data_IF_788657806646
#
_entry.id   IF_788657806646
#
_cell.length_a   1.000
_cell.length_b   1.000
_cell.length_c   1.000
_cell.angle_alpha   90.00
_cell.angle_beta   90.00
_cell.angle_gamma   90.00
#
_symmetry.space_group_name_H-M   'P 1'
#
loop_
_entity.id
_entity.type
_entity.pdbx_description
1 polymer ?
#
# COMPACT_ATOMS: atom_id res chain seq x y z
N UNK A 1 -6.46 -8.60 0.30
CA UNK A 1 -4.97 -8.14 1.40
C UNK A 1 -4.75 -7.04 1.44
N UNK A 2 -4.61 -6.53 2.79
CA UNK A 2 -4.43 -5.30 3.36
C UNK A 2 -3.26 -4.62 2.75
N UNK A 3 -3.34 -3.54 2.20
CA UNK A 3 -2.45 -2.58 1.98
C UNK A 3 -1.93 -1.53 2.56
N UNK A 4 -1.09 -1.30 3.28
CA UNK A 4 -0.64 -0.70 4.35
C UNK A 4 -0.11 1.06 3.53
N UNK A 5 -0.54 1.86 4.03
CA UNK A 5 -0.63 3.15 3.04
C UNK A 5 0.14 4.58 3.99
N UNK A 6 1.15 4.83 2.96
CA UNK A 6 1.25 6.29 3.55
C UNK A 6 0.05 6.86 4.62
N UNK A 7 0.46 7.87 5.41
CA UNK A 7 -0.63 8.43 6.16
C UNK A 7 -1.29 9.48 5.16
N UNK A 8 -0.37 9.77 4.31
CA UNK A 8 -0.55 11.25 3.34
C UNK A 8 -1.54 10.65 2.24
N UNK A 9 -1.97 9.49 2.07
CA UNK A 9 -2.58 9.30 0.73
C UNK A 9 -3.88 8.70 1.27
N UNK A 10 -4.24 8.83 2.13
CA UNK A 10 -5.26 7.98 2.97
C UNK A 10 -6.26 8.96 2.48
N UNK A 11 -7.59 8.91 2.42
CA UNK A 11 -8.66 9.19 2.02
C UNK A 11 -9.28 10.04 3.88
N UNK A 12 -10.59 10.77 3.41
CA UNK A 12 -10.93 10.70 4.71
C UNK A 12 -12.00 9.69 5.38
N UNK A 13 -12.59 8.52 4.76
CA UNK A 13 -13.31 7.78 4.71
C UNK A 13 -12.02 6.45 5.17
N UNK A 14 -10.95 6.22 4.67
CA UNK A 14 -9.79 5.57 5.44
C UNK A 14 -9.27 6.34 6.82
N UNK A 15 -9.07 7.48 7.19
CA UNK A 15 -8.70 8.16 8.75
C UNK A 15 -9.73 7.97 9.21
N UNK A 16 -11.23 7.93 9.11
CA UNK A 16 -12.21 7.64 10.00
C UNK A 16 -12.35 6.39 10.42
N UNK A 17 -12.38 5.57 9.63
CA UNK A 17 -12.30 4.27 9.77
C UNK A 17 -11.15 3.48 10.46
N UNK A 18 -10.17 3.68 9.97
CA UNK A 18 -8.74 4.01 11.58
C UNK A 18 -9.31 4.29 12.63
N UNK A 19 -9.85 5.51 12.74
CA UNK A 19 -10.01 6.31 13.88
C UNK A 19 -10.94 5.48 14.95
N UNK A 20 -12.14 4.85 14.31
CA UNK A 20 -13.38 4.73 15.00
C UNK A 20 -13.06 2.69 15.14
N UNK A 21 -12.01 2.34 14.40
CA UNK A 21 -11.80 0.53 14.74
C UNK A 21 -10.73 1.48 16.17
N UNK A 22 -9.69 2.26 16.68
CA UNK A 22 -8.92 2.22 17.02
C UNK A 22 -9.50 2.55 18.12
N UNK A 23 -10.61 3.12 18.76
CA UNK A 23 -11.50 3.53 19.76
C UNK A 23 -12.67 2.55 20.26
N UNK A 24 -13.11 1.74 19.31
CA UNK A 24 -13.85 0.48 19.31
C UNK A 24 -12.67 -0.55 19.98
N UNK A 25 -11.67 -1.00 19.62
CA UNK A 25 -10.41 -1.51 20.30
C UNK A 25 -10.02 -0.92 21.54
N UNK A 26 -10.14 0.08 21.99
CA UNK A 26 -10.14 0.60 23.28
C UNK A 26 -11.33 0.38 24.15
N UNK A 27 -12.39 0.52 23.45
CA UNK A 27 -13.63 0.36 24.31
C UNK A 27 -13.82 -0.83 25.34
N UNK A 28 -13.47 -2.04 24.14
CA UNK A 28 -13.49 -3.46 24.36
C UNK A 28 -12.33 -3.69 25.17
N UNK A 29 -11.46 -2.81 25.94
CA UNK A 29 -10.21 -3.00 26.33
C UNK A 29 -9.07 -3.54 25.94
N UNK A 30 -9.55 -4.67 24.52
CA UNK A 30 -8.36 -5.60 24.02
C UNK A 30 -7.09 -4.32 23.32
N UNK A 31 -7.55 -3.41 22.84
CA UNK A 31 -5.80 -2.33 23.45
C UNK A 31 -5.07 -1.79 24.18
N UNK A 32 -5.54 -2.17 25.58
CA UNK A 32 -4.96 -2.33 26.55
C UNK A 32 -3.64 -3.35 26.75
N UNK A 33 -4.17 -4.37 26.33
CA UNK A 33 -3.50 -5.48 25.97
C UNK A 33 -1.98 -5.32 25.21
N UNK A 34 -2.12 -4.29 23.83
CA UNK A 34 -0.65 -4.40 23.31
C UNK A 34 0.08 -3.19 24.27
N UNK A 35 -0.83 -2.69 24.87
CA UNK A 35 0.02 -1.36 25.82
C UNK A 35 0.98 -2.11 26.91
N UNK A 36 0.23 -3.69 27.40
CA UNK A 36 0.66 -4.37 28.71
C UNK A 36 1.78 -5.30 28.15
N UNK A 37 1.73 -5.91 26.66
CA UNK A 37 2.44 -6.58 26.44
C UNK A 37 3.50 -6.25 26.11
N UNK A 38 3.63 -5.20 25.59
CA UNK A 38 5.08 -4.08 25.23
C UNK A 38 5.56 -3.66 26.17
N UNK A 39 4.76 -3.07 27.47
CA UNK A 39 5.53 -2.62 28.78
C UNK A 39 5.64 -3.71 29.71
N UNK A 40 5.38 -4.96 29.76
CA UNK A 40 6.24 -6.13 30.35
C UNK A 40 7.04 -6.99 29.31
N UNK A 41 7.32 -7.04 28.16
CA UNK A 41 8.39 -7.53 28.21
C UNK A 41 9.26 -7.35 28.62
N UNK A 42 10.58 -7.86 28.27
CA UNK A 42 12.04 -7.57 28.86
C UNK A 42 12.55 -6.37 27.88
N UNK A 43 12.93 -5.79 28.16
CA UNK A 43 13.83 -4.71 27.41
C UNK A 43 14.80 -5.24 26.10
N UNK A 44 15.71 -5.93 26.81
CA UNK A 44 16.57 -6.78 25.75
C UNK A 44 15.96 -7.46 24.91
N UNK A 45 14.79 -8.12 25.26
CA UNK A 45 13.84 -9.11 24.35
C UNK A 45 12.99 -8.66 23.29
N UNK A 46 12.83 -7.26 23.12
CA UNK A 46 11.74 -6.91 21.98
C UNK A 46 12.61 -5.89 21.79
N UNK A 47 13.93 -4.83 21.76
CA UNK A 47 14.26 -3.92 21.86
C UNK A 47 15.83 -4.11 21.68
N UNK A 48 16.55 -3.98 21.78
CA UNK A 48 18.89 -3.67 22.07
C UNK A 48 19.17 -4.85 21.43
N UNK A 49 18.32 -5.32 20.43
CA UNK A 49 18.70 -6.79 20.21
C UNK A 49 18.15 -7.49 18.92
N UNK A 50 18.43 -8.75 18.43
CA UNK A 50 18.29 -8.50 16.97
C UNK A 50 16.67 -9.03 16.54
N UNK A 51 16.10 -9.60 17.94
CA UNK A 51 14.31 -9.46 17.94
C UNK A 51 13.79 -8.26 17.77
N UNK A 52 14.22 -6.80 17.97
CA UNK A 52 13.40 -5.53 17.43
C UNK A 52 12.56 -5.62 16.31
N UNK A 53 13.16 -6.19 15.30
CA UNK A 53 12.15 -5.96 13.93
C UNK A 53 11.32 -7.28 13.95
N UNK A 54 11.16 -8.29 14.01
CA UNK A 54 11.05 -9.69 13.79
C UNK A 54 9.20 -9.37 14.85
N UNK A 55 10.18 -8.70 15.90
CA UNK A 55 9.04 -8.60 17.48
C UNK A 55 7.66 -7.49 16.53
N UNK A 56 8.62 -6.43 16.41
CA UNK A 56 7.49 -5.38 16.04
C UNK A 56 6.63 -5.65 15.03
N UNK A 57 6.85 -6.48 14.31
CA UNK A 57 6.13 -6.98 12.99
C UNK A 57 4.92 -7.90 13.45
N UNK A 58 5.76 -8.72 13.81
CA UNK A 58 4.41 -9.77 14.66
C UNK A 58 3.24 -8.53 15.49
N UNK A 59 4.13 -8.01 16.35
CA UNK A 59 3.13 -7.11 17.22
C UNK A 59 2.28 -6.33 16.49
N UNK A 60 2.42 -5.35 15.39
CA UNK A 60 1.52 -4.72 14.58
C UNK A 60 0.48 -5.68 13.56
N UNK A 61 1.34 -6.53 13.16
CA UNK A 61 0.26 -7.36 12.38
C UNK A 61 -1.01 -8.02 13.50
N UNK A 62 -0.92 -8.27 14.32
CA UNK A 62 -1.84 -8.82 15.61
C UNK A 62 -3.13 -7.45 15.99
N UNK A 63 -1.82 -6.55 15.92
CA UNK A 63 -2.85 -5.20 16.11
C UNK A 63 -3.80 -4.52 14.84
N UNK A 64 -2.97 -4.96 14.10
CA UNK A 64 -3.83 -4.52 12.27
C UNK A 64 -4.93 -5.68 12.63
N UNK A 65 -4.65 -6.74 12.90
CA UNK A 65 -5.83 -8.35 12.60
C UNK A 65 -7.24 -7.68 13.73
N UNK A 66 -6.73 -7.23 14.73
CA UNK A 66 -8.17 -6.80 15.95
C UNK A 66 -8.29 -5.64 15.68
N UNK A 67 -8.04 -4.86 14.68
CA UNK A 67 -8.34 -3.39 13.84
C UNK A 67 -9.41 -4.34 12.85
N UNK A 68 -8.87 -5.18 12.07
CA UNK A 68 -9.78 -5.40 10.98
C UNK A 68 -11.20 -6.17 11.70
N UNK A 69 -10.88 -6.76 12.66
CA UNK A 69 -12.17 -7.55 13.41
C UNK A 69 -12.75 -6.71 14.03
N UNK A 70 -12.77 -5.49 14.61
CA UNK A 70 -13.84 -4.38 15.00
C UNK A 70 -14.42 -3.70 13.82
N UNK A 71 -13.40 -3.40 13.20
CA UNK A 71 -14.39 -2.88 11.98
C UNK A 71 -14.89 -3.48 10.79
N UNK A 72 -14.66 -4.72 10.78
CA UNK A 72 -15.11 -5.79 10.26
C UNK A 72 -15.38 -5.34 8.59
N UNK A 73 -13.53 -5.39 8.31
CA UNK A 73 -12.62 -4.91 7.27
C UNK A 73 -12.01 -5.55 6.83
N UNK A 74 -11.85 -7.06 6.39
CA UNK A 74 -10.80 -7.53 6.56
C UNK A 74 -9.31 -6.76 5.69
N UNK A 75 -9.63 -5.87 5.03
CA UNK A 75 -9.01 -5.06 4.00
C UNK A 75 -8.17 -3.89 4.74
N UNK A 76 -8.90 -3.51 5.31
CA UNK A 76 -8.26 -2.29 6.57
C UNK A 76 -6.49 -2.76 6.65
N UNK A 77 -5.52 -2.02 6.24
CA UNK A 77 -4.38 -2.01 6.39
C UNK A 77 -4.16 -0.47 7.44
N UNK A 78 -3.03 -1.31 8.42
CA UNK A 78 -2.32 -0.18 9.10
C UNK A 78 -1.93 0.76 8.63
N UNK A 79 -2.03 2.09 8.24
CA UNK A 79 -1.24 3.40 7.57
C UNK A 79 0.38 3.35 8.62
N UNK A 80 0.81 3.89 8.07
CA UNK A 80 2.41 3.74 8.34
C UNK A 80 2.95 5.40 8.16
N UNK A 81 3.47 5.91 9.09
CA UNK A 81 3.68 7.33 9.33
C UNK A 81 5.24 7.20 8.96
N UNK A 82 5.58 7.80 7.45
CA UNK A 82 6.98 8.29 6.77
C UNK A 82 7.22 9.84 7.35
N UNK A 83 7.70 9.66 8.55
CA UNK A 83 8.45 10.56 9.33
C UNK A 83 9.21 11.77 8.55
N UNK A 84 10.14 11.57 7.76
CA UNK A 84 10.82 12.21 6.39
C UNK A 84 10.17 13.62 5.84
N UNK A 85 9.11 12.57 5.24
CA UNK A 85 8.21 13.74 4.85
C UNK A 85 7.62 15.07 5.37
N UNK A 86 7.41 14.71 6.91
CA UNK A 86 6.97 15.84 8.13
C UNK A 86 8.50 16.34 8.43
N UNK A 87 9.20 15.78 8.19
CA UNK A 87 10.89 16.27 8.69
C UNK A 87 11.33 17.42 7.56
N UNK A 88 10.40 17.27 6.03
CA UNK A 88 10.99 18.28 5.43
C UNK A 88 9.91 19.67 5.26
N UNK A 89 9.08 19.11 6.31
CA UNK A 89 8.19 20.61 6.51
C UNK A 89 8.79 21.41 7.50
N UNK A 90 8.73 23.12 6.78
CA UNK A 90 9.28 23.98 7.90
C UNK A 90 9.18 24.37 9.15
N UNK A 91 7.57 23.39 9.63
CA UNK A 91 7.44 22.81 11.07
C UNK A 91 6.98 21.59 11.14
N UNK A 92 7.25 20.79 11.27
CA UNK A 92 7.20 19.10 11.56
C UNK A 92 6.02 19.10 12.53
N UNK A 93 5.41 19.96 13.40
CA UNK A 93 5.00 20.10 14.99
C UNK A 93 2.91 20.32 13.65
N UNK A 94 3.05 20.99 12.98
CA UNK A 94 1.95 21.27 12.24
C UNK A 94 2.00 20.72 11.15
N UNK A 95 2.43 18.67 10.85
CA UNK A 95 2.05 17.89 10.14
C UNK A 95 0.84 17.51 9.76
N UNK A 96 0.11 16.83 8.67
CA UNK A 96 -1.08 16.39 8.80
C UNK A 96 -1.29 15.27 9.45
N UNK A 97 -0.54 14.36 10.16
CA UNK A 97 -0.69 13.27 10.87
C UNK A 97 -1.79 13.82 12.67
N UNK A 98 -0.98 15.07 12.91
CA UNK A 98 -1.35 16.14 13.96
C UNK A 98 -2.81 17.06 13.55
N UNK A 99 -3.26 16.62 12.53
CA UNK A 99 -4.46 17.39 12.44
C UNK A 99 -5.79 16.70 13.64
N UNK A 100 -6.77 17.74 14.04
CA UNK A 100 -7.98 17.10 14.71
C UNK A 100 -8.37 16.42 14.18
N UNK A 101 -8.72 15.92 13.14
CA UNK A 101 -9.47 14.79 12.19
C UNK A 101 -8.71 13.41 11.95
N UNK A 102 -7.18 13.48 12.88
CA UNK A 102 -7.01 12.17 12.88
C UNK A 102 -5.90 12.16 13.99
N UNK A 103 -4.71 12.20 14.30
CA UNK A 103 -4.51 11.75 15.63
C UNK A 103 -4.20 12.87 16.97
N UNK A 104 -4.57 14.37 16.41
CA UNK A 104 -4.60 15.57 17.41
C UNK A 104 -3.55 15.75 17.70
N UNK A 105 -2.94 17.08 18.12
CA UNK A 105 -1.88 17.86 18.37
C UNK A 105 -0.85 17.35 19.37
N UNK A 106 -0.47 18.52 19.51
CA UNK A 106 0.25 18.34 20.48
C UNK A 106 0.09 18.61 21.87
N UNK A 107 1.03 18.21 22.79
CA UNK A 107 0.76 18.92 24.67
C UNK A 107 0.64 19.75 24.78
N UNK A 108 -0.36 20.49 25.67
CA UNK A 108 -0.32 21.71 26.11
C UNK A 108 0.80 22.18 27.39
N UNK A 109 1.79 22.75 27.05
CA UNK A 109 3.11 23.07 27.70
C UNK A 109 2.69 23.44 29.45
N UNK A 110 1.63 24.51 29.37
CA UNK A 110 0.92 24.95 30.21
C UNK A 110 -0.05 23.80 31.20
N UNK A 111 -0.08 22.82 30.59
CA UNK A 111 -0.76 21.74 31.45
C UNK A 111 -0.07 20.38 31.55
N UNK A 112 0.92 20.15 31.77
CA UNK A 112 1.58 18.86 32.12
C UNK A 112 1.36 18.55 30.26
N UNK A 113 1.66 19.16 29.69
CA UNK A 113 1.67 18.22 28.14
C UNK A 113 0.86 17.39 28.00
N UNK A 114 -0.36 17.59 28.22
CA UNK A 114 -1.90 16.88 27.61
C UNK A 114 -2.28 17.31 26.73
N UNK A 115 -2.45 16.32 25.49
CA UNK A 115 -3.17 16.62 24.83
C UNK A 115 -4.69 16.96 24.62
N UNK A 116 -5.08 17.87 24.07
CA UNK A 116 -6.19 18.78 24.00
C UNK A 116 -6.89 18.53 22.81
N UNK A 117 -6.37 18.12 21.76
CA UNK A 117 -7.28 17.67 20.53
C UNK A 117 -7.14 16.54 19.54
N UNK A 118 -7.94 16.60 19.05
CA UNK A 118 -7.94 15.36 17.98
C UNK A 118 -9.23 13.71 18.91
N UNK A 119 -8.80 12.93 18.02
CA UNK A 119 -10.00 11.73 18.83
C UNK A 119 -9.85 11.29 20.20
N UNK A 120 -8.23 11.68 20.25
CA UNK A 120 -7.55 11.15 21.82
C UNK A 120 -7.23 11.91 22.33
N UNK A 121 -7.51 13.30 22.68
CA UNK A 121 -7.92 13.92 23.49
C UNK A 121 -7.87 13.49 24.80
N UNK A 122 -7.67 14.54 25.99
CA UNK A 122 -8.25 13.98 27.14
C UNK A 122 -9.90 13.93 27.30
N UNK A 123 -9.94 12.70 28.15
CA UNK A 123 -12.20 13.25 28.00
C UNK A 123 -11.72 12.16 27.16
N UNK A 124 -11.83 11.75 26.23
CA UNK A 124 -11.71 10.93 25.25
C UNK A 124 -10.84 9.67 24.82
N UNK A 125 -9.84 9.55 25.63
CA UNK A 125 -9.11 8.58 25.78
C UNK A 125 -7.77 8.26 26.75
N UNK A 126 -7.78 7.50 27.84
CA UNK A 126 -7.22 7.24 29.16
C UNK A 126 -5.90 6.44 28.92
N UNK A 127 -4.82 6.81 29.26
CA UNK A 127 -3.75 5.76 29.03
C UNK A 127 -3.79 5.27 30.47
N UNK A 128 -2.58 3.77 30.40
CA UNK A 128 -2.69 2.69 31.25
C UNK A 128 -1.34 2.98 31.65
N UNK A 129 -1.00 2.72 33.09
CA UNK A 129 0.40 2.29 33.52
C UNK A 129 0.94 0.87 33.11
N UNK A 130 2.04 0.16 33.34
CA UNK A 130 2.47 -1.22 33.39
C UNK A 130 1.71 -1.92 34.02
N UNK A 131 1.70 -1.77 34.98
CA UNK A 131 0.60 -2.44 35.53
C UNK A 131 -1.26 -2.75 35.24
N UNK A 132 -1.42 -2.18 33.78
CA UNK A 132 -3.01 -1.88 33.94
C UNK A 132 -3.82 -0.71 34.16
N UNK A 133 -3.41 -0.16 35.05
CA UNK A 133 -4.36 0.81 36.11
C UNK A 133 -4.59 2.15 35.37
N UNK A 134 -5.45 3.14 35.28
CA UNK A 134 -5.58 4.47 34.82
C UNK A 134 -4.31 5.39 35.18
N UNK A 135 -3.70 5.82 34.36
CA UNK A 135 -2.22 6.67 34.52
C UNK A 135 -2.76 8.20 33.88
N UNK A 136 -4.07 8.49 33.51
CA UNK A 136 -4.86 10.06 32.87
C UNK A 136 -4.98 10.11 31.64
N UNK A 137 -4.30 11.28 31.07
CA UNK A 137 -4.63 11.78 29.84
C UNK A 137 -3.05 11.09 29.45
N UNK A 138 -3.48 10.95 27.99
CA UNK A 138 -2.40 11.17 26.24
C UNK A 138 -1.39 12.54 26.83
N UNK A 139 0.12 12.24 26.66
CA UNK A 139 0.91 13.72 26.69
C UNK A 139 1.60 13.08 25.30
N UNK A 140 2.07 14.63 24.95
CA UNK A 140 2.86 14.95 23.78
C UNK A 140 3.78 15.81 23.88
N UNK A 141 5.33 16.41 23.26
CA UNK A 141 6.00 17.16 23.70
C UNK A 141 6.89 17.43 22.79
N UNK A 142 6.16 17.31 21.08
CA UNK A 142 7.20 18.03 20.39
C UNK A 142 8.49 18.68 20.03
N UNK A 143 9.61 18.28 19.76
CA UNK A 143 11.31 18.41 19.74
C UNK A 143 11.13 19.22 20.82
N UNK A 144 10.56 18.78 21.78
CA UNK A 144 11.32 19.24 23.55
C UNK A 144 12.83 18.50 23.72
N UNK A 145 12.43 17.21 23.79
CA UNK A 145 14.10 16.49 23.86
C UNK A 145 14.84 15.99 22.49
N UNK A 146 14.41 15.91 21.20
CA UNK A 146 15.26 16.38 20.55
C UNK A 146 14.88 17.01 19.47
N UNK A 147 15.12 17.82 18.57
CA UNK A 147 15.14 19.36 17.90
C UNK A 147 13.63 18.76 16.47
N UNK A 148 14.42 17.34 15.78
CA UNK A 148 14.42 17.55 14.51
C UNK A 148 14.13 15.97 14.60
N UNK A 149 13.25 15.54 13.96
CA UNK A 149 12.86 14.52 13.11
C UNK A 149 13.84 13.54 11.95
N UNK A 150 13.93 12.42 12.08
CA UNK A 150 15.01 11.97 11.10
C UNK A 150 14.30 12.33 9.83
N UNK A 151 15.37 12.58 8.70
CA UNK A 151 15.06 12.93 7.53
C UNK A 151 15.24 11.65 6.13
N UNK A 152 15.25 12.36 5.10
CA UNK A 152 15.12 11.21 3.83
C UNK A 152 16.67 10.91 3.99
N UNK A 153 17.83 12.03 3.58
CA UNK A 153 19.21 11.66 3.92
C UNK A 153 19.58 10.37 4.95
N UNK A 154 18.65 10.40 5.98
CA UNK A 154 19.07 9.36 7.14
C UNK A 154 18.64 8.10 6.97
N UNK A 155 17.68 7.92 5.83
CA UNK A 155 16.90 6.53 5.29
C UNK A 155 17.96 6.24 4.09
N UNK A 156 18.28 7.27 2.98
CA UNK A 156 19.44 6.96 2.48
C UNK A 156 20.72 6.26 2.76
N UNK A 157 20.98 6.65 4.17
CA UNK A 157 22.47 6.36 4.77
C UNK A 157 22.00 4.59 5.56
N UNK A 158 20.62 4.32 5.92
CA UNK A 158 20.54 2.83 6.46
C UNK A 158 20.46 1.81 5.36
N UNK A 159 20.32 2.77 4.11
CA UNK A 159 19.43 1.68 3.02
C UNK A 159 21.20 1.08 2.20
N UNK A 160 21.52 0.63 3.07
CA UNK A 160 22.77 0.11 2.40
C UNK A 160 22.86 -1.37 2.42
N UNK A 161 24.31 -1.74 1.77
CA UNK A 161 24.53 -3.56 2.06
C UNK A 161 25.22 -4.02 2.71
N UNK A 162 24.43 -3.55 4.36
CA UNK A 162 25.45 -4.54 5.52
C UNK A 162 24.55 -5.34 6.49
N UNK A 163 25.13 -6.10 7.06
CA UNK A 163 24.09 -7.00 7.59
C UNK A 163 22.74 -6.81 8.33
N UNK A 164 22.23 -7.59 8.35
CA UNK A 164 20.91 -7.83 9.15
C UNK A 164 21.42 -6.88 10.56
N UNK A 165 22.42 -8.06 11.86
CA UNK A 165 22.76 -8.09 12.68
C UNK A 165 24.27 -8.49 12.26
N UNK A 166 25.15 -7.49 13.66
CA UNK A 166 26.12 -8.76 14.17
C UNK A 166 26.24 -8.75 15.52
N UNK A 167 27.47 -9.58 15.83
CA UNK A 167 27.67 -9.85 17.00
C UNK A 167 28.28 -8.64 17.91
N UNK A 168 27.93 -7.70 19.30
CA UNK A 168 27.56 -8.56 20.27
C UNK A 168 25.87 -8.72 20.21
N UNK A 169 25.17 -8.46 19.40
CA UNK A 169 23.69 -8.99 18.99
C UNK A 169 23.01 -7.60 20.33
N UNK A 170 23.55 -6.42 20.34
CA UNK A 170 22.96 -5.33 21.12
C UNK A 170 23.24 -4.32 20.77
N UNK A 171 23.45 -2.80 21.17
CA UNK A 171 22.90 -1.52 20.77
C UNK A 171 24.94 -1.30 20.34
N UNK A 172 25.73 -1.91 20.51
CA UNK A 172 27.10 -1.61 20.32
C UNK A 172 27.35 -2.05 18.84
N UNK A 173 26.59 -3.18 18.26
CA UNK A 173 26.47 -4.00 16.95
C UNK A 173 26.78 -2.98 15.75
N UNK A 174 27.99 -3.20 15.08
CA UNK A 174 28.23 -2.47 13.94
C UNK A 174 28.69 -3.47 12.82
N UNK A 175 29.05 -3.49 11.65
CA UNK A 175 28.28 -3.04 10.89
C UNK A 175 26.68 -3.86 11.69
N UNK A 176 25.69 -3.16 11.02
CA UNK A 176 24.34 -3.40 11.70
C UNK A 176 22.51 -2.85 11.38
N UNK A 177 22.48 -3.46 10.36
CA UNK A 177 21.38 -2.31 9.88
C UNK A 177 20.21 -2.87 10.93
N UNK A 178 19.65 -3.66 11.65
CA UNK A 178 19.19 -3.30 12.68
C UNK A 178 18.70 -2.21 13.99
N UNK A 179 20.76 -2.49 14.58
CA UNK A 179 20.87 -0.93 15.31
C UNK A 179 21.12 0.04 14.56
N UNK A 180 21.05 0.04 13.68
CA UNK A 180 20.93 1.47 12.90
C UNK A 180 19.55 2.11 12.47
N UNK A 181 18.61 1.07 11.95
CA UNK A 181 17.31 1.60 12.55
C UNK A 181 16.76 1.77 14.20
N UNK A 182 17.27 0.74 14.73
CA UNK A 182 16.79 1.19 16.07
C UNK A 182 17.17 2.50 16.58
N UNK A 183 18.15 2.88 16.08
CA UNK A 183 18.94 3.68 16.08
C UNK A 183 20.04 4.12 17.34
N UNK A 184 20.67 3.31 17.86
CA UNK A 184 21.51 3.61 18.72
C UNK A 184 22.92 3.85 18.18
N UNK A 185 23.62 3.44 16.92
CA UNK A 185 24.68 3.52 15.93
C UNK A 185 24.72 3.85 14.65
N UNK A 186 24.83 5.07 13.89
CA UNK A 186 25.94 5.37 14.83
C UNK A 186 25.59 6.62 15.18
N UNK A 187 24.22 7.43 14.78
CA UNK A 187 23.97 8.46 16.06
C UNK A 187 23.00 7.87 16.78
N UNK A 188 22.79 8.28 18.00
CA UNK A 188 21.48 8.16 19.70
C UNK A 188 21.70 9.40 20.15
N UNK A 189 20.22 9.50 20.11
CA UNK A 189 18.93 8.43 19.43
C UNK A 189 18.98 8.85 18.20
N UNK A 190 19.36 7.76 17.33
CA UNK A 190 18.51 7.97 15.42
C UNK A 190 17.40 7.41 15.22
N UNK A 191 16.94 7.73 14.24
CA UNK A 191 15.83 6.68 13.27
C UNK A 191 14.64 6.64 14.35
N UNK A 192 14.73 4.96 14.70
CA UNK A 192 13.30 4.57 16.06
C UNK A 192 13.65 5.72 16.81
N UNK A 193 14.92 5.51 17.60
CA UNK A 193 14.79 6.01 18.85
C UNK A 193 14.26 7.51 18.86
N UNK A 194 14.93 8.37 17.81
CA UNK A 194 14.78 9.97 17.68
C UNK A 194 13.63 9.89 17.35
N UNK A 195 12.50 9.30 16.86
CA UNK A 195 10.93 9.33 16.65
C UNK A 195 10.48 9.48 18.20
N UNK A 196 10.53 8.27 18.62
CA UNK A 196 9.99 7.91 20.46
C UNK A 196 10.00 9.42 21.12
N UNK A 197 11.64 9.92 20.69
CA UNK A 197 12.22 11.25 21.61
C UNK A 197 11.84 12.41 21.56
N UNK A 198 11.60 12.58 19.82
CA UNK A 198 10.73 14.09 19.52
C UNK A 198 9.53 13.88 20.16
N UNK A 199 8.70 13.11 19.74
CA UNK A 199 7.34 12.81 19.76
C UNK A 199 7.19 12.89 21.80
N UNK A 200 8.00 12.55 22.21
CA UNK A 200 7.66 13.12 23.84
C UNK A 200 6.58 12.06 24.62
N UNK A 201 6.80 12.51 25.92
CA UNK A 201 5.38 12.76 26.44
C UNK A 201 5.17 10.99 26.64
N UNK A 202 3.87 10.32 26.10
CA UNK A 202 3.41 9.13 26.25
C UNK A 202 4.37 8.48 25.52
N UNK A 203 5.32 8.41 24.15
CA UNK A 203 5.75 7.63 23.57
C UNK A 203 7.46 7.59 24.00
N UNK A 204 7.55 7.69 25.20
CA UNK A 204 9.50 7.95 25.73
C UNK A 204 8.88 5.86 26.69
N UNK A 205 7.87 6.09 27.27
CA UNK A 205 8.18 4.74 28.36
C UNK A 205 8.03 3.05 27.69
N UNK A 206 8.08 2.29 28.27
CA UNK A 206 7.80 0.94 27.55
C UNK A 206 5.99 1.06 27.51
N UNK A 207 5.28 1.72 27.72
CA UNK A 207 3.98 2.05 27.93
C UNK A 207 3.58 2.98 26.55
N UNK A 208 4.28 3.21 25.76
CA UNK A 208 4.61 4.51 24.63
C UNK A 208 3.64 3.42 23.90
N UNK A 209 2.73 2.39 23.48
CA UNK A 209 1.71 2.21 22.75
C UNK A 209 0.54 2.71 23.29
N UNK A 210 0.46 3.39 24.45
CA UNK A 210 -0.41 4.24 24.97
C UNK A 210 -1.10 5.35 23.72
N UNK A 211 -0.38 5.95 23.15
CA UNK A 211 -0.05 6.55 21.67
C UNK A 211 -0.33 6.40 20.79
N UNK A 212 -1.76 6.41 20.28
CA UNK A 212 -2.02 5.42 18.46
C UNK A 212 -0.65 5.82 17.68
N UNK A 213 -0.02 7.17 17.57
CA UNK A 213 1.04 7.01 16.84
C UNK A 213 2.31 6.16 17.16
N UNK A 214 2.17 5.38 17.95
CA UNK A 214 3.05 4.23 18.17
C UNK A 214 3.14 3.66 17.14
N UNK A 215 1.32 2.92 16.93
CA UNK A 215 1.80 1.88 15.53
C UNK A 215 1.90 2.36 14.01
N UNK A 216 1.34 3.69 13.93
CA UNK A 216 1.77 4.40 12.71
C UNK A 216 3.42 4.35 12.69
N UNK A 217 4.27 4.41 13.49
CA UNK A 217 5.96 4.81 13.68
C UNK A 217 6.99 2.89 13.34
N UNK A 218 5.73 2.51 14.16
CA UNK A 218 6.48 1.14 13.71
C UNK A 218 5.91 0.57 12.55
N UNK A 219 4.93 0.71 12.05
CA UNK A 219 4.49 0.32 10.61
C UNK A 219 5.37 1.11 9.37
N UNK A 220 6.19 2.19 9.77
CA UNK A 220 7.07 2.65 8.56
C UNK A 220 8.06 2.25 9.11
N UNK A 221 8.80 1.65 10.21
CA UNK A 221 9.64 0.76 10.67
C UNK A 221 10.03 -0.44 10.13
N UNK A 222 8.88 -1.29 10.24
CA UNK A 222 8.59 -2.26 9.58
C UNK A 222 8.52 -1.94 7.70
N UNK A 223 7.91 -1.05 7.42
CA UNK A 223 7.97 -0.81 5.79
C UNK A 223 9.16 -0.51 5.48
N UNK A 224 10.61 0.19 6.51
CA UNK A 224 11.92 0.41 6.32
C UNK A 224 12.79 -0.70 5.97
N UNK A 225 12.80 -1.96 7.45
CA UNK A 225 12.90 -3.09 6.85
C UNK A 225 12.54 -4.03 5.73
N UNK A 226 11.16 -3.86 5.10
CA UNK A 226 10.65 -4.67 3.88
C UNK A 226 11.53 -4.19 3.14
N UNK A 227 11.42 -2.88 2.71
CA UNK A 227 12.03 -2.46 1.94
C UNK A 227 13.78 -2.94 1.44
N UNK A 228 14.47 -2.72 2.78
CA UNK A 228 15.59 -2.98 2.67
C UNK A 228 15.97 -4.72 2.23
N UNK A 229 15.17 -5.61 2.76
CA UNK A 229 14.85 -7.06 2.28
C UNK A 229 14.74 -7.02 1.30
N UNK A 230 13.43 -5.97 0.41
CA UNK A 230 13.31 -6.26 -1.46
C UNK A 230 14.91 -5.78 -1.51
N UNK A 231 15.48 -4.57 -1.27
CA UNK A 231 16.93 -4.24 -1.76
C UNK A 231 18.01 -5.38 -1.83
N UNK A 232 17.97 -5.80 -0.63
CA UNK A 232 19.53 -7.12 -0.21
C UNK A 232 19.09 -8.37 -0.39
N UNK A 233 18.42 -8.98 -1.24
CA UNK A 233 17.88 -10.19 -1.01
C UNK A 233 19.04 -11.21 -0.47
N UNK A 234 20.24 -11.26 -0.71
CA UNK A 234 21.32 -12.19 -0.15
C UNK A 234 21.77 -11.61 1.45
N UNK A 235 20.46 -10.54 2.19
CA UNK A 235 21.08 -10.41 2.96
C UNK A 235 20.53 -10.96 4.17
N UNK A 236 20.66 -12.28 4.77
CA UNK A 236 19.54 -13.07 5.80
C UNK A 236 19.31 -12.03 7.15
N UNK A 237 18.32 -12.74 7.72
CA UNK A 237 18.19 -12.42 9.66
C UNK A 237 19.23 -13.08 9.78
N UNK A 238 19.95 -12.39 10.77
CA UNK A 238 21.04 -13.11 11.93
C UNK A 238 20.73 -12.77 13.16
N UNK A 239 21.03 -13.41 14.70
CA UNK A 239 21.73 -14.72 14.58
C UNK A 239 20.99 -15.55 13.96
N UNK A 240 21.25 -16.82 12.53
CA UNK A 240 20.94 -17.65 12.92
C UNK A 240 20.55 -18.65 13.90
N UNK A 241 21.93 -19.23 14.88
CA UNK A 241 22.12 -20.16 15.71
C UNK A 241 23.46 -19.27 16.35
N UNK A 242 23.39 -19.39 17.89
CA UNK A 242 24.83 -19.55 18.97
C UNK A 242 24.29 -17.45 19.53
N UNK A 243 23.41 -17.43 18.89
CA UNK A 243 23.12 -15.88 19.74
C UNK A 243 22.45 -15.84 21.15
N UNK A 244 22.17 -14.90 21.27
CA UNK A 244 21.12 -14.59 22.85
C UNK A 244 19.79 -15.14 22.68
N UNK A 245 19.08 -16.25 23.63
CA UNK A 245 17.92 -16.98 23.57
C UNK A 245 16.44 -15.96 22.95
N UNK A 246 15.86 -16.19 22.59
CA UNK A 246 14.87 -15.29 22.06
C UNK A 246 14.91 -14.63 20.49
N UNK A 247 16.52 -14.80 20.52
CA UNK A 247 17.21 -13.99 18.98
C UNK A 247 17.15 -14.98 18.03
N UNK A 248 17.54 -15.82 18.41
CA UNK A 248 17.95 -16.40 16.52
C UNK A 248 16.57 -16.62 15.99
N UNK A 249 17.30 -16.93 14.57
CA UNK A 249 15.98 -17.06 13.43
C UNK A 249 15.16 -18.24 13.73
N UNK A 250 15.15 -19.42 14.32
CA UNK A 250 13.95 -20.21 14.83
C UNK A 250 13.92 -20.23 16.56
N UNK A 251 14.22 -19.25 16.98
CA UNK A 251 13.95 -18.72 18.72
C UNK A 251 12.27 -18.51 18.93
N UNK A 252 11.49 -18.97 19.87
CA UNK A 252 10.32 -18.06 19.87
C UNK A 252 10.51 -16.86 20.59
N UNK A 253 9.95 -16.16 19.86
CA UNK A 253 10.29 -14.54 20.09
C UNK A 253 9.62 -14.55 21.63
N UNK A 254 10.01 -13.15 22.85
CA UNK A 254 9.62 -12.90 23.88
C UNK A 254 8.20 -12.36 23.66
N UNK A 255 6.65 -13.48 24.56
CA UNK A 255 6.09 -12.53 24.64
C UNK A 255 4.93 -12.35 23.88
N UNK A 256 5.12 -13.25 22.29
CA UNK A 256 4.24 -13.82 21.15
C UNK A 256 3.00 -13.75 22.04
N UNK A 257 1.79 -13.74 21.55
CA UNK A 257 0.30 -14.33 21.66
C UNK A 257 0.02 -15.56 21.23
N UNK A 258 0.92 -16.27 20.65
CA UNK A 258 1.03 -17.76 20.48
C UNK A 258 2.31 -18.52 21.30
N UNK A 259 2.96 -17.27 21.79
CA UNK A 259 4.57 -18.14 22.31
C UNK A 259 5.09 -18.54 21.57
N UNK A 260 4.99 -18.79 20.46
CA UNK A 260 5.65 -20.03 18.97
C UNK A 260 5.92 -19.17 17.84
N UNK A 261 5.75 -17.41 17.83
CA UNK A 261 6.23 -17.06 16.24
C UNK A 261 7.42 -16.61 16.75
N UNK A 262 8.43 -17.55 15.45
CA UNK A 262 9.76 -17.02 15.04
C UNK A 262 9.95 -16.10 14.54
N UNK A 263 11.52 -15.36 14.25
CA UNK A 263 12.13 -14.57 13.60
C UNK A 263 11.34 -15.14 12.22
N UNK A 264 11.91 -15.90 11.83
CA UNK A 264 11.75 -17.04 10.67
C UNK A 264 10.75 -16.89 9.89
N UNK A 265 9.41 -17.41 11.12
CA UNK A 265 7.96 -17.06 10.51
C UNK A 265 7.30 -15.45 10.50
N UNK A 266 8.07 -14.51 10.06
CA UNK A 266 7.81 -13.22 9.71
C UNK A 266 8.76 -12.63 8.80
N UNK A 267 9.54 -13.24 8.07
CA UNK A 267 10.76 -12.49 7.07
C UNK A 267 9.70 -12.04 6.28
N UNK A 268 9.07 -13.07 5.60
CA UNK A 268 8.12 -12.97 4.31
C UNK A 268 6.82 -11.71 4.65
N UNK A 269 6.95 -10.87 4.34
CA UNK A 269 5.61 -9.94 4.58
C UNK A 269 4.26 -10.17 3.69
N UNK A 270 4.55 -10.82 2.10
CA UNK A 270 3.31 -10.96 1.59
C UNK A 270 3.21 -12.96 2.08
N UNK A 271 4.02 -13.97 2.39
CA UNK A 271 3.63 -14.83 3.50
C UNK A 271 2.16 -14.66 4.61
N UNK A 272 2.90 -13.75 5.50
CA UNK A 272 1.76 -12.84 6.69
C UNK A 272 1.00 -12.24 5.96
N UNK A 273 0.75 -11.70 4.65
CA UNK A 273 -0.87 -11.29 4.00
C UNK A 273 -1.32 -10.26 3.93
N UNK A 274 0.22 -9.19 4.15
CA UNK A 274 -0.03 -7.92 3.57
C UNK A 274 0.73 -7.09 2.90
N UNK A 275 0.57 -6.08 2.53
CA UNK A 275 2.00 -5.56 1.38
C UNK A 275 1.94 -3.85 1.75
N UNK A 276 2.87 -2.83 1.54
CA UNK A 276 2.80 -1.42 1.43
C UNK A 276 2.42 -1.47 -0.23
N UNK A 277 2.10 0.07 -0.14
CA UNK A 277 1.58 1.03 -1.20
C UNK A 277 2.51 1.16 -2.21
N UNK A 278 3.68 1.52 -1.74
CA UNK A 278 4.75 1.58 -2.49
C UNK A 278 5.65 0.48 -2.72
N UNK A 279 5.39 -1.23 -2.12
CA UNK A 279 5.58 -2.46 -2.80
C UNK A 279 4.93 -2.17 -3.78
N UNK A 280 5.89 -2.69 -5.07
CA UNK A 280 5.61 -3.33 -6.45
C UNK A 280 4.46 -3.77 -6.67
N UNK A 281 3.47 -3.73 -7.12
CA UNK A 281 1.76 -3.94 -7.05
C UNK A 281 2.61 -5.46 -7.93
N UNK A 282 2.33 -6.45 -7.44
CA UNK A 282 3.11 -8.31 -8.38
C UNK A 282 2.68 -7.92 -9.17
N UNK A 283 4.00 -7.53 -10.20
CA UNK A 283 3.31 -7.20 -11.80
C UNK A 283 2.90 -8.62 -12.09
N UNK A 284 1.68 -8.54 -11.81
CA UNK A 284 1.07 -10.15 -11.95
C UNK A 284 1.40 -10.10 -13.73
N UNK A 285 1.55 -9.17 -14.61
CA UNK A 285 1.58 -8.36 -16.02
C UNK A 285 2.40 -9.65 -16.59
N UNK A 286 1.77 -10.65 -17.10
CA UNK A 286 3.15 -11.93 -17.38
C UNK A 286 3.19 -11.42 -19.08
N UNK A 287 2.69 -10.54 -19.66
CA UNK A 287 2.45 -9.91 -21.11
C UNK A 287 1.70 -9.28 -21.53
N UNK A 288 2.11 -8.32 -22.41
CA UNK A 288 0.74 -7.35 -23.02
C UNK A 288 1.18 -8.22 -24.61
N UNK A 289 0.00 -7.90 -25.41
CA UNK A 289 -0.01 -8.29 -26.97
C UNK A 289 -0.97 -6.86 -27.52
N UNK A 290 -0.46 -6.68 -29.03
CA UNK A 290 -1.44 -5.46 -29.39
C UNK A 290 -1.06 -5.99 -30.68
N UNK A 291 -2.34 -5.03 -31.53
CA UNK A 291 -2.29 -5.59 -32.75
C UNK A 291 -2.73 -4.28 -33.35
N UNK A 292 -2.50 -3.55 -34.59
CA UNK A 292 -2.47 -2.25 -35.44
C UNK A 292 -4.44 -2.35 -35.57
N UNK A 293 -4.71 -1.07 -35.81
CA UNK A 293 -5.77 -0.47 -35.76
C UNK A 293 -6.66 -0.81 -36.87
N UNK A 294 -6.01 -0.80 -38.10
CA UNK A 294 -6.01 -1.33 -39.37
C UNK A 294 -6.32 -2.75 -39.66
N UNK A 295 -6.23 -3.81 -38.49
CA UNK A 295 -6.32 -5.50 -38.55
C UNK A 295 -7.68 -5.69 -37.98
N UNK A 296 -8.37 -4.61 -37.74
CA UNK A 296 -9.83 -4.84 -37.56
C UNK A 296 -10.94 -5.26 -38.29
N UNK A 297 -11.93 -5.49 -37.88
CA UNK A 297 -12.63 -5.91 -39.08
C UNK A 297 -14.07 -5.32 -38.82
N UNK A 298 -15.06 -4.86 -39.76
CA UNK A 298 -16.18 -4.18 -39.15
C UNK A 298 -17.47 -4.71 -39.59
N UNK A 299 -18.04 -4.79 -38.38
CA UNK A 299 -19.36 -5.85 -38.35
C UNK A 299 -20.39 -5.48 -39.41
N UNK A 300 -20.81 -4.05 -39.68
CA UNK A 300 -21.83 -3.53 -40.89
C UNK A 300 -21.12 -2.55 -42.01
N UNK A 301 -20.39 -2.95 -42.61
CA UNK A 301 -20.11 -2.04 -43.73
C UNK A 301 -20.91 -1.13 -44.34
N UNK A 302 -22.30 -1.83 -44.46
CA UNK A 302 -23.14 -0.46 -45.15
C UNK A 302 -23.48 0.66 -44.44
N UNK A 303 -23.09 0.56 -42.99
CA UNK A 303 -23.04 1.57 -41.89
C UNK A 303 -22.06 2.60 -41.89
N UNK A 304 -20.75 2.46 -42.53
CA UNK A 304 -19.70 3.51 -42.28
C UNK A 304 -20.09 4.07 -44.32
N UNK A 305 -19.41 5.49 -44.45
CA UNK A 305 -19.31 6.25 -45.60
C UNK A 305 -17.57 6.01 -45.73
N UNK A 306 -16.72 6.06 -45.10
CA UNK A 306 -15.42 6.42 -44.83
C UNK A 306 -14.81 5.28 -44.51
N UNK A 307 -13.58 4.73 -45.01
CA UNK A 307 -13.22 3.66 -44.44
C UNK A 307 -11.20 4.29 -45.15
N UNK A 308 -10.44 4.21 -44.58
CA UNK A 308 -9.29 4.43 -45.18
C UNK A 308 -8.48 4.16 -43.96
N UNK A 309 -7.19 3.15 -44.38
CA UNK A 309 -6.27 2.46 -43.45
C UNK A 309 -5.02 3.47 -44.04
N UNK A 310 -4.30 3.61 -43.12
CA UNK A 310 -2.80 4.48 -43.09
C UNK A 310 -1.93 3.96 -41.99
N UNK A 311 -0.71 3.53 -42.11
CA UNK A 311 0.08 3.23 -41.23
C UNK A 311 -0.49 1.95 -40.24
N UNK A 312 -0.22 2.27 -39.01
CA UNK A 312 -0.47 1.70 -37.88
C UNK A 312 -2.37 1.70 -37.34
N UNK A 313 -3.04 2.87 -38.53
CA UNK A 313 -4.38 2.83 -37.91
C UNK A 313 -5.29 2.75 -39.22
N UNK A 314 -6.69 2.74 -38.41
CA UNK A 314 -8.14 3.06 -39.80
C UNK A 314 -8.52 4.32 -39.14
N UNK A 315 -9.43 4.67 -40.13
CA UNK A 315 -10.12 6.16 -40.03
C UNK A 315 -11.27 5.35 -40.58
N UNK A 316 -12.89 5.47 -39.13
CA UNK A 316 -14.05 5.12 -40.16
C UNK A 316 -14.78 6.41 -39.59
N UNK A 317 -15.78 6.90 -40.92
CA UNK A 317 -16.63 7.67 -40.95
C UNK A 317 -17.77 6.95 -40.58
N UNK A 318 -18.69 7.24 -39.97
CA UNK A 318 -20.33 6.84 -39.93
C UNK A 318 -21.44 7.51 -40.36
N UNK A 319 -22.64 6.59 -40.44
CA UNK A 319 -23.00 7.13 -41.45
C UNK A 319 -24.36 8.01 -40.47
N UNK A 320 -25.08 8.86 -40.68
CA UNK A 320 -25.33 9.44 -39.19
C UNK A 320 -26.57 8.80 -39.08
N UNK A 321 -26.76 8.66 -37.32
CA UNK A 321 -28.26 7.86 -36.61
C UNK A 321 -27.83 6.36 -36.91
N UNK A 322 -26.50 6.08 -36.96
CA UNK A 322 -25.95 5.10 -36.92
C UNK A 322 -25.21 4.06 -35.85
N UNK A 323 -25.05 2.59 -35.52
CA UNK A 323 -24.23 2.51 -34.33
C UNK A 323 -23.36 1.11 -35.45
N UNK A 324 -21.98 0.78 -34.88
CA UNK A 324 -21.64 -0.69 -35.51
C UNK A 324 -20.50 -0.86 -34.52
N UNK A 325 -20.01 -2.65 -34.87
CA UNK A 325 -19.14 -2.96 -33.94
C UNK A 325 -17.80 -3.27 -34.91
N UNK A 326 -16.94 -3.06 -34.14
CA UNK A 326 -15.23 -3.25 -34.62
C UNK A 326 -14.51 -4.33 -33.88
N UNK A 327 -14.37 -5.35 -34.49
CA UNK A 327 -13.84 -6.06 -34.10
C UNK A 327 -12.39 -6.59 -34.22
N UNK A 328 -11.71 -6.76 -32.90
CA UNK A 328 -10.04 -7.23 -33.03
C UNK A 328 -9.96 -8.83 -32.37
N UNK A 329 -8.87 -9.14 -33.38
CA UNK A 329 -8.63 -10.71 -33.11
C UNK A 329 -7.11 -10.57 -32.15
N UNK A 330 -7.06 -10.72 -31.10
CA UNK A 330 -6.10 -10.45 -30.30
C UNK A 330 -4.59 -11.60 -30.40
N UNK A 331 -3.72 -11.82 -30.74
CA UNK A 331 -2.85 -12.63 -30.75
C UNK A 331 -2.76 -13.09 -28.74
N UNK A 332 -2.77 -13.94 -28.93
CA UNK A 332 -3.14 -14.47 -27.66
C UNK A 332 -2.58 -15.64 -26.66
N UNK A 333 -1.63 -15.72 -26.08
CA UNK A 333 -0.31 -16.76 -25.80
C UNK A 333 -1.53 -16.81 -24.31
N UNK A 334 -1.84 -17.88 -25.12
CA UNK A 334 -2.55 -19.16 -23.97
C UNK A 334 -1.95 -19.51 -22.64
N UNK A 335 -0.55 -19.96 -22.76
CA UNK A 335 0.25 -20.65 -22.24
C UNK A 335 1.22 -20.08 -22.02
N UNK A 336 2.30 -19.96 -21.02
CA UNK A 336 3.45 -18.91 -21.39
C UNK A 336 4.74 -19.77 -20.24
N UNK A 337 5.57 -20.02 -20.39
CA UNK A 337 6.79 -20.85 -19.56
C UNK A 337 5.83 -22.03 -18.83
N UNK A 338 4.87 -22.87 -19.22
CA UNK A 338 3.70 -23.53 -18.97
C UNK A 338 2.96 -23.46 -18.01
N UNK A 339 2.40 -22.16 -17.93
CA UNK A 339 1.11 -21.57 -17.13
C UNK A 339 0.60 -21.03 -18.06
N UNK A 340 -1.00 -21.85 -17.50
CA UNK A 340 -2.17 -20.53 -18.45
C UNK A 340 -2.03 -19.18 -17.75
N UNK A 341 -2.15 -18.59 -18.93
CA UNK A 341 -2.27 -17.09 -18.51
C UNK A 341 -3.80 -16.84 -18.00
N UNK A 342 -4.12 -15.74 -17.19
CA UNK A 342 -5.21 -14.95 -16.93
C UNK A 342 -5.55 -13.37 -17.72
N UNK A 343 -6.80 -13.32 -18.23
CA UNK A 343 -7.07 -12.13 -18.68
C UNK A 343 -7.02 -10.77 -17.77
N UNK A 344 -6.49 -9.78 -17.61
CA UNK A 344 -6.08 -8.96 -17.15
C UNK A 344 -7.22 -7.36 -17.13
N UNK A 345 -6.78 -6.82 -18.59
CA UNK A 345 -7.61 -5.80 -18.91
C UNK A 345 -7.64 -5.67 -20.48
N UNK A 346 -8.44 -5.27 -21.31
CA UNK A 346 -8.24 -4.71 -22.31
C UNK A 346 -8.32 -3.58 -23.09
N UNK A 347 -7.32 -3.02 -23.99
CA UNK A 347 -6.67 -1.51 -24.39
C UNK A 347 -7.06 -1.30 -25.78
N UNK A 348 -7.43 -0.09 -25.57
CA UNK A 348 -8.17 0.51 -26.66
C UNK A 348 -7.35 1.53 -26.89
N UNK A 349 -6.46 1.85 -28.07
CA UNK A 349 -6.23 3.22 -28.26
C UNK A 349 -6.77 3.92 -30.00
N UNK A 350 -7.65 4.63 -29.35
CA UNK A 350 -8.32 5.44 -30.58
C UNK A 350 -8.54 7.20 -30.07
N UNK A 351 -9.27 7.74 -30.95
CA UNK A 351 -9.32 8.97 -31.06
C UNK A 351 -11.13 9.33 -31.97
N UNK A 352 -11.55 10.03 -31.52
CA UNK A 352 -12.59 10.63 -32.77
C UNK A 352 -13.04 12.30 -32.81
N UNK A 353 -13.29 12.63 -33.92
CA UNK A 353 -13.33 14.09 -34.34
C UNK A 353 -14.35 14.85 -33.33
N UNK A 354 -15.46 14.25 -32.96
CA UNK A 354 -16.47 14.77 -32.25
C UNK A 354 -17.01 13.96 -30.63
N UNK A 355 -17.80 14.41 -29.74
CA UNK A 355 -18.66 13.76 -29.40
C UNK A 355 -19.91 13.04 -29.73
N UNK A 356 -20.22 13.14 -31.06
CA UNK A 356 -21.24 12.48 -31.64
C UNK A 356 -20.88 10.95 -32.52
N UNK A 357 -19.54 10.84 -32.44
CA UNK A 357 -18.56 9.75 -32.52
C UNK A 357 -17.98 9.17 -31.27
N UNK A 358 -18.56 8.07 -30.60
CA UNK A 358 -18.61 7.71 -29.45
C UNK A 358 -18.44 6.28 -29.28
N UNK A 359 -17.19 5.68 -28.10
CA UNK A 359 -17.52 4.28 -28.06
C UNK A 359 -18.58 3.78 -26.59
N UNK A 360 -19.87 3.61 -26.93
CA UNK A 360 -20.68 3.08 -25.96
C UNK A 360 -20.46 1.65 -25.57
N UNK A 361 -19.72 0.68 -25.92
CA UNK A 361 -19.71 -0.64 -25.27
C UNK A 361 -18.38 -1.53 -26.17
N UNK A 362 -17.82 -1.93 -25.05
CA UNK A 362 -16.89 -2.69 -25.08
C UNK A 362 -16.84 -4.24 -24.65
N UNK A 363 -16.82 -5.11 -25.55
CA UNK A 363 -17.04 -6.89 -25.08
C UNK A 363 -16.08 -7.63 -25.32
N UNK A 364 -15.73 -8.55 -24.34
CA UNK A 364 -14.30 -9.28 -24.59
C UNK A 364 -14.51 -10.66 -24.55
N UNK A 365 -14.16 -11.16 -25.17
CA UNK A 365 -14.67 -12.99 -25.61
C UNK A 365 -13.36 -13.96 -25.12
N UNK A 366 -13.37 -14.75 -24.97
CA UNK A 366 -12.07 -16.56 -24.71
C UNK A 366 -12.88 -17.10 -25.55
N UNK A 367 -12.50 -17.16 -27.02
CA UNK A 367 -13.32 -18.26 -27.59
C UNK A 367 -15.06 -17.63 -27.95
N UNK A 368 -15.83 -18.48 -27.74
CA UNK A 368 -17.45 -18.26 -27.74
C UNK A 368 -17.31 -17.61 -26.42
N UNK A 369 -17.04 -17.46 -25.15
CA UNK A 369 -17.44 -17.06 -24.23
C UNK A 369 -17.02 -15.48 -23.73
N UNK A 370 -18.09 -14.60 -24.15
CA UNK A 370 -18.21 -13.48 -23.31
C UNK A 370 -17.53 -13.23 -21.35
N UNK A 371 -16.41 -12.95 -21.22
CA UNK A 371 -15.54 -12.64 -20.09
C UNK A 371 -15.85 -11.26 -19.53
N UNK A 372 -15.71 -10.19 -20.05
CA UNK A 372 -16.54 -9.12 -19.61
C UNK A 372 -16.85 -8.38 -20.71
N UNK A 373 -17.66 -7.34 -19.69
CA UNK A 373 -18.58 -6.32 -21.20
C UNK A 373 -18.60 -4.99 -20.22
N UNK A 374 -18.22 -4.28 -20.65
CA UNK A 374 -18.25 -2.28 -20.17
C UNK A 374 -19.30 -2.09 -21.43
N UNK A 375 -20.21 -1.33 -20.46
CA UNK A 375 -21.94 -1.00 -21.28
C UNK A 375 -21.83 0.70 -20.37
N UNK A 376 -22.28 0.96 -20.95
CA UNK A 376 -22.74 2.90 -21.06
C UNK A 376 -22.14 3.85 -20.80
N UNK A 377 -21.05 3.10 -22.16
CA UNK A 377 -19.66 3.97 -22.03
C UNK A 377 -20.11 5.72 -22.55
N UNK A 378 -19.33 6.51 -22.71
CA UNK A 378 -19.38 7.42 -23.24
C UNK A 378 -18.44 8.38 -23.80
N UNK A 379 -16.86 7.41 -24.57
CA UNK A 379 -15.39 7.74 -25.14
C UNK A 379 -15.84 8.13 -25.94
N UNK A 380 -14.89 9.29 -26.26
CA UNK A 380 -14.53 10.19 -27.49
C UNK A 380 -13.68 10.96 -27.13
N UNK A 381 -12.12 10.44 -26.86
CA UNK A 381 -10.88 11.46 -26.52
C UNK A 381 -10.54 11.96 -28.15
N UNK A 382 -10.08 13.57 -28.34
CA UNK A 382 -9.89 14.20 -29.48
C UNK A 382 -8.16 14.12 -29.74
N UNK A 383 -7.87 13.43 -28.74
CA UNK A 383 -6.32 13.18 -28.65
C UNK A 383 -6.08 11.53 -28.83
N UNK A 384 -5.09 10.82 -29.57
CA UNK A 384 -4.87 9.59 -29.36
C UNK A 384 -4.88 9.38 -28.01
N UNK A 385 -5.99 8.71 -27.27
CA UNK A 385 -5.64 8.10 -25.98
C UNK A 385 -6.14 6.77 -25.45
N UNK A 386 -5.02 6.00 -24.46
CA UNK A 386 -5.24 4.88 -24.43
C UNK A 386 -6.25 4.28 -23.24
N UNK A 387 -7.48 3.66 -23.50
CA UNK A 387 -8.94 3.20 -22.67
C UNK A 387 -8.06 2.38 -22.26
N UNK A 388 -7.80 1.94 -20.74
CA UNK A 388 -7.47 0.85 -20.08
C UNK A 388 -9.14 0.10 -19.53
N UNK A 389 -9.28 -0.93 -20.13
CA UNK A 389 -10.85 -1.55 -18.91
C UNK A 389 -10.52 -3.16 -18.46
N UNK A 390 -10.88 -3.30 -17.13
CA UNK A 390 -10.50 -4.49 -16.43
C UNK A 390 -11.52 -5.57 -16.49
N UNK A 391 -10.97 -6.93 -17.17
CA UNK A 391 -11.36 -7.90 -16.64
C UNK A 391 -11.63 -8.57 -15.74
N UNK A 392 -13.21 -8.39 -15.40
CA UNK A 392 -13.11 -8.86 -13.55
C UNK A 392 -12.81 -10.30 -13.49
N UNK A 393 -12.08 -10.55 -12.08
CA UNK A 393 -12.38 -11.57 -11.65
C UNK A 393 -10.50 -12.40 -12.57
N UNK A 394 -10.56 -11.74 -13.52
CA UNK A 394 -8.96 -12.12 -13.63
C UNK A 394 -9.08 -13.72 -14.89
N UNK A 395 -10.48 -14.10 -15.24
CA UNK A 395 -10.60 -15.15 -15.80
C UNK A 395 -9.14 -16.16 -16.29
N UNK A 396 -8.95 -17.70 -16.13
CA UNK A 396 -8.06 -18.37 -17.27
C UNK A 396 -8.62 -18.00 -18.40
N UNK A 397 -7.88 -18.05 -19.96
CA UNK A 397 -7.52 -18.17 -20.98
C UNK A 397 -7.72 -19.44 -21.36
N UNK A 398 -8.59 -19.68 -22.00
CA UNK A 398 -8.56 -20.76 -22.69
C UNK A 398 -8.45 -21.11 -24.11
N UNK A 399 -8.75 -20.25 -24.80
CA UNK A 399 -9.13 -20.23 -26.31
C UNK A 399 -8.03 -18.94 -26.96
N UNK A 400 -8.64 -17.91 -26.66
CA UNK A 400 -7.69 -16.69 -27.00
C UNK A 400 -8.92 -15.63 -27.20
N UNK A 401 -8.35 -14.41 -26.79
CA UNK A 401 -9.20 -13.14 -26.58
C UNK A 401 -9.46 -12.42 -27.87
N UNK A 402 -10.63 -12.01 -27.78
CA UNK A 402 -11.86 -11.32 -29.00
C UNK A 402 -11.95 -10.15 -28.14
N UNK A 403 -11.95 -8.56 -29.00
CA UNK A 403 -12.12 -7.93 -28.31
C UNK A 403 -13.36 -6.86 -29.27
N UNK A 404 -14.64 -6.88 -29.13
CA UNK A 404 -15.84 -5.97 -30.01
C UNK A 404 -15.99 -4.45 -29.64
N UNK A 405 -16.16 -3.80 -30.49
CA UNK A 405 -15.81 -2.34 -29.71
C UNK A 405 -17.27 -1.79 -30.66
N UNK A 406 -18.46 -1.15 -29.91
CA UNK A 406 -19.62 -1.00 -29.81
C UNK A 406 -19.36 0.88 -29.95
N UNK A 407 -19.74 1.61 -31.31
CA UNK A 407 -19.55 2.72 -31.44
C UNK A 407 -21.25 3.30 -32.44
N UNK A 408 -21.23 4.52 -31.28
CA UNK A 408 -22.30 5.66 -32.09
C UNK A 408 -21.96 6.72 -32.94
N UNK A 409 -22.72 6.74 -34.00
CA UNK A 409 -22.60 7.52 -34.86
C UNK A 409 -23.54 8.54 -35.08
N UNK A 410 -23.54 9.94 -33.88
CA UNK A 410 -25.09 10.73 -33.79
C UNK A 410 -25.25 11.70 -34.70
N UNK A 411 -23.48 12.58 -35.07
CA UNK A 411 -23.28 13.26 -35.66
C UNK A 411 -23.90 13.16 -37.13
N UNK A 412 -24.28 14.99 -37.80
CA UNK A 412 -25.16 15.40 -38.68
C UNK A 412 -23.87 15.82 -39.89
N UNK A 413 -22.90 15.52 -40.08
CA UNK A 413 -21.44 15.23 -40.96
C UNK A 413 -21.01 14.14 -40.82
N UNK A 414 -20.17 13.61 -42.14
CA UNK A 414 -19.17 12.27 -42.06
C UNK A 414 -18.14 12.81 -41.11
N UNK A 415 -17.64 14.36 -40.55
CA UNK A 415 -16.28 14.54 -40.33
C UNK A 415 -16.87 14.65 -38.49
N UNK A 416 -18.43 14.66 -38.21
CA UNK A 416 -18.23 14.29 -36.88
C UNK A 416 -18.34 13.24 -36.51
N UNK A 417 -19.04 12.33 -37.00
CA UNK A 417 -18.71 10.77 -37.34
C UNK A 417 -17.36 10.02 -37.38
N UNK A 418 -16.39 10.71 -37.27
CA UNK A 418 -15.10 10.08 -37.51
C UNK A 418 -14.78 9.80 -36.41
N UNK A 419 -13.99 8.18 -36.33
CA UNK A 419 -13.86 7.64 -35.48
C UNK A 419 -12.02 7.19 -35.61
N UNK A 420 -10.98 7.25 -35.05
CA UNK A 420 -9.99 6.68 -35.95
C UNK A 420 -9.61 5.74 -34.52
N UNK A 421 -8.82 4.24 -35.07
CA UNK A 421 -8.50 3.45 -34.05
C UNK A 421 -6.93 3.15 -34.37
N UNK A 422 -5.93 3.16 -33.68
CA UNK A 422 -4.36 3.20 -33.69
C UNK A 422 -4.32 1.57 -33.04
N UNK A 423 -4.87 0.72 -32.50
CA UNK A 423 -4.32 -0.37 -31.63
C UNK A 423 -5.12 -0.78 -30.79
N UNK A 424 -5.66 -2.08 -30.18
CA UNK A 424 -6.18 -3.28 -29.61
C UNK A 424 -5.39 -4.01 -29.14
N UNK A 425 -5.54 -4.01 -27.65
CA UNK A 425 -4.37 -5.26 -27.12
C UNK A 425 -5.31 -5.50 -25.64
N UNK A 426 -4.35 -6.77 -25.00
CA UNK A 426 -4.79 -7.48 -23.96
C UNK A 426 -3.71 -7.56 -23.23
N UNK A 427 -3.55 -7.01 -22.07
CA UNK A 427 -2.71 -7.75 -20.70
C UNK A 427 -3.41 -8.90 -20.08
N UNK A 428 -2.09 -9.38 -19.73
CA UNK A 428 -2.41 -11.04 -19.16
C UNK A 428 -2.02 -11.45 -17.64
N UNK A 429 -2.01 -12.04 -17.06
CA UNK A 429 -1.17 -12.36 -15.89
C UNK A 429 -0.69 -13.90 -15.77
N UNK A 430 0.22 -13.98 -15.00
CA UNK A 430 0.40 -15.33 -14.91
C UNK A 430 -0.22 -16.26 -13.68
#
# INVERSE_FOLDING_TARGET
MPTRKNLRSLTNAEKTEFINAVRALKANGRYNQFVLRHAQAPMAGIHRSPAFLPWHRQFILDYERELQQVAGNPNLGLPYWNWTEDAALPNPRTAPIWADNFLGGNGDPNDNWIVKSGPFRVGQWTIIDGNGNPAGALRRQFGVNVPTLPSQADINNLMSPIPYDVSPWNMTSNPSFRNRLEGWYPVSPGLHNRVHVWVGGSMMPMTSPNDPVFFLHHCFVDKLWADWQARFPNQNYLPTGGGPRGHNLNDPMERTLSGSVTPASVLNIAALGYRYDTDPVPVRLAQTTWIHGHSMQIEFPDRVNLVWRAGYFIRVGGRQTTENWFHFAIPTPVIVNDRRLRADAVLLRFRTNSDSAFVHAVHVYDGENRIAAHENLRLSPRTWSLQRLDVPNNPEIRWGIGISIGVRFQGTTTNDNLIEFSSAGSEFLV
#
